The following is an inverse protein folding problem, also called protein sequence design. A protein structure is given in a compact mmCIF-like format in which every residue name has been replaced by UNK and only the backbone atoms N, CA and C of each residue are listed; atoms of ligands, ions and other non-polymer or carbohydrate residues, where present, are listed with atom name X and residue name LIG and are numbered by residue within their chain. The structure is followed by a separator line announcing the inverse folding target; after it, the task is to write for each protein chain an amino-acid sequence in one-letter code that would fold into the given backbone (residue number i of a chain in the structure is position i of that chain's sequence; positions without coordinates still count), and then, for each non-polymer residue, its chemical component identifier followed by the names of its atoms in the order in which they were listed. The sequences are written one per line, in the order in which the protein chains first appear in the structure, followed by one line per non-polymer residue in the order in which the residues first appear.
data_IF_601704037656
#
_entry.id   IF_601704037656
#
_cell.length_a   1.000
_cell.length_b   1.000
_cell.length_c   1.000
_cell.angle_alpha   90.00
_cell.angle_beta   90.00
_cell.angle_gamma   90.00
#
_symmetry.space_group_name_H-M   'P 1'
#
loop_
_entity.id
_entity.type
_entity.pdbx_description
1 polymer ?
#
# COMPACT_ATOMS: atom_id res chain seq x y z
N UNK A 1 -12.24 8.94 6.88
CA UNK A 1 -11.32 8.02 7.72
C UNK A 1 -10.08 7.36 6.29
N UNK A 2 -9.50 7.72 6.34
CA UNK A 2 -8.20 7.38 5.24
C UNK A 2 -8.20 5.41 6.11
N UNK A 3 -8.60 4.37 5.09
CA UNK A 3 -7.99 3.30 5.70
C UNK A 3 -6.71 2.77 5.07
N UNK A 4 -5.93 3.35 4.48
CA UNK A 4 -4.55 3.20 4.18
C UNK A 4 -4.55 2.77 2.96
N UNK A 5 -3.21 2.72 2.29
CA UNK A 5 -2.45 2.27 0.55
C UNK A 5 -3.21 0.75 0.26
N UNK A 6 -4.08 -0.04 -0.25
CA UNK A 6 -3.67 -1.16 -0.56
C UNK A 6 -2.85 -2.16 -1.26
N UNK A 7 -2.29 -2.85 -0.81
CA UNK A 7 -1.32 -3.80 -1.15
C UNK A 7 -2.07 -5.55 -1.02
N UNK A 8 -1.68 -5.89 -2.04
CA UNK A 8 -1.86 -7.62 -2.43
C UNK A 8 -0.44 -7.88 -1.40
N UNK A 9 -0.68 -8.50 -0.43
CA UNK A 9 0.46 -9.23 -0.08
C UNK A 9 0.52 -11.05 -0.13
N UNK A 10 1.06 -11.30 -1.24
CA UNK A 10 0.86 -13.07 -1.43
C UNK A 10 2.09 -13.80 -0.62
N UNK A 11 1.35 -14.74 -0.27
CA UNK A 11 2.41 -15.65 0.35
C UNK A 11 3.38 -16.43 -1.39
N UNK A 12 4.50 -16.32 -0.76
CA UNK A 12 5.56 -17.06 -1.81
C UNK A 12 6.42 -18.28 -1.47
N UNK A 13 6.24 -19.47 -1.67
CA UNK A 13 7.40 -20.33 -1.61
C UNK A 13 9.09 -20.26 -2.44
N UNK A 14 8.41 -19.76 -3.61
CA UNK A 14 9.21 -19.44 -4.53
C UNK A 14 9.58 -18.25 -5.15
N UNK A 15 10.13 -17.40 -4.27
CA UNK A 15 9.94 -15.78 -4.61
C UNK A 15 10.65 -15.88 -5.79
N UNK A 16 12.07 -16.43 -6.28
CA UNK A 16 12.36 -15.47 -7.42
C UNK A 16 11.93 -15.54 -9.39
N UNK A 17 10.98 -17.33 -8.84
CA UNK A 17 10.14 -17.60 -9.90
C UNK A 17 8.77 -16.90 -10.34
N UNK A 18 8.31 -16.33 -8.87
CA UNK A 18 7.28 -15.68 -8.82
C UNK A 18 7.72 -14.10 -9.25
N UNK A 19 8.49 -13.52 -8.94
CA UNK A 19 9.29 -12.36 -9.04
C UNK A 19 9.36 -12.42 -10.96
N UNK A 20 9.67 -13.37 -11.52
CA UNK A 20 9.89 -13.26 -12.83
C UNK A 20 8.59 -13.55 -13.67
N UNK A 21 7.43 -14.27 -12.85
CA UNK A 21 6.55 -14.37 -13.30
C UNK A 21 5.43 -13.04 -13.23
N UNK A 22 5.43 -12.13 -12.47
CA UNK A 22 5.28 -10.90 -12.53
C UNK A 22 5.87 -9.55 -13.27
N UNK A 23 7.08 -10.05 -13.15
CA UNK A 23 8.06 -8.98 -13.94
C UNK A 23 7.29 -9.17 -15.18
N UNK A 24 7.23 -10.46 -16.11
CA UNK A 24 6.67 -10.58 -17.27
C UNK A 24 5.02 -10.06 -17.62
N UNK A 25 4.62 -9.85 -16.39
CA UNK A 25 3.36 -9.16 -16.75
C UNK A 25 3.58 -7.70 -16.12
N UNK A 26 4.78 -7.10 -16.39
CA UNK A 26 4.80 -5.38 -16.30
C UNK A 26 4.67 -5.00 -15.04
N UNK A 27 5.20 -5.97 -14.02
CA UNK A 27 5.40 -5.43 -12.61
C UNK A 27 6.83 -4.84 -12.54
N UNK A 28 7.44 -3.77 -11.90
CA UNK A 28 8.54 -3.61 -11.40
C UNK A 28 9.00 -3.56 -10.39
N UNK A 29 9.69 -4.06 -10.01
CA UNK A 29 10.75 -4.09 -8.06
C UNK A 29 10.27 -2.85 -7.44
N UNK A 30 10.08 -2.40 -7.05
CA UNK A 30 10.22 -1.27 -6.31
C UNK A 30 10.96 -1.37 -4.60
N UNK A 31 11.18 -2.64 -3.82
CA UNK A 31 11.86 -2.62 -2.79
C UNK A 31 12.18 -4.09 -3.22
N UNK A 32 13.00 -4.50 -1.89
CA UNK A 32 13.69 -5.69 -1.95
C UNK A 32 13.96 -6.08 -0.76
N UNK A 33 13.65 -7.20 -0.11
CA UNK A 33 14.88 -7.58 1.18
C UNK A 33 15.04 -9.01 0.99
N UNK A 34 16.03 -9.64 0.73
CA UNK A 34 16.67 -11.14 -0.17
C UNK A 34 15.97 -12.40 0.74
N UNK A 35 15.78 -13.05 0.20
CA UNK A 35 15.05 -14.04 0.61
C UNK A 35 13.75 -13.98 1.74
N UNK A 36 12.89 -12.74 1.82
CA UNK A 36 12.14 -12.07 2.74
C UNK A 36 11.45 -11.69 2.11
N UNK A 37 11.13 -10.60 1.25
CA UNK A 37 10.23 -9.53 0.83
C UNK A 37 10.94 -9.20 -0.29
N UNK A 38 9.83 -9.33 -1.46
CA UNK A 38 9.89 -8.46 -2.82
C UNK A 38 8.71 -7.22 -3.31
N UNK A 39 9.23 -6.16 -3.12
CA UNK A 39 7.14 -5.73 -3.98
C UNK A 39 7.52 -5.04 -4.99
N UNK A 40 6.29 -5.36 -5.55
CA UNK A 40 6.34 -5.04 -7.29
C UNK A 40 4.75 -3.95 -7.14
N UNK A 41 5.00 -3.22 -7.90
CA UNK A 41 4.64 -2.01 -8.62
C UNK A 41 4.00 -2.17 -10.01
N UNK A 42 2.87 -2.06 -10.61
CA UNK A 42 2.18 -1.42 -11.73
C UNK A 42 1.23 -0.52 -11.48
N UNK A 43 1.38 0.30 -12.18
CA UNK A 43 0.49 1.46 -12.20
C UNK A 43 0.39 2.03 -10.79
N UNK A 44 -0.82 1.61 -10.24
CA UNK A 44 -1.32 2.41 -8.89
C UNK A 44 -1.39 0.48 -7.77
N UNK A 45 -1.46 -0.45 -8.51
CA UNK A 45 -1.39 -1.38 -7.87
C UNK A 45 0.02 -1.98 -7.36
N UNK A 46 -0.42 -2.18 -5.88
CA UNK A 46 0.94 -2.78 -5.45
C UNK A 46 0.99 -4.16 -4.63
N UNK A 47 1.88 -4.88 -5.21
CA UNK A 47 1.82 -6.13 -4.84
C UNK A 47 3.47 -6.82 -3.96
N UNK A 48 2.81 -7.18 -2.50
CA UNK A 48 4.24 -7.96 -2.08
C UNK A 48 4.57 -9.35 -1.86
N UNK A 49 5.28 -9.72 -2.75
CA UNK A 49 6.11 -11.36 -2.32
C UNK A 49 6.19 -11.57 -1.43
N UNK A 50 5.99 -12.58 0.13
CA UNK A 50 6.24 -13.07 1.25
C UNK A 50 6.54 -14.13 1.64
N UNK A 51 7.63 -14.78 1.85
CA UNK A 51 8.24 -15.87 1.82
C UNK A 51 7.90 -16.34 3.59
N UNK A 52 7.44 -15.31 4.43
CA UNK A 52 6.80 -15.91 5.79
C UNK A 52 5.66 -15.71 6.22
N UNK A 53 4.83 -15.11 5.08
CA UNK A 53 3.49 -15.10 5.54
C UNK A 53 2.84 -17.03 5.89
N UNK A 54 1.98 -17.02 6.34
CA UNK A 54 1.47 -18.43 6.59
C UNK A 54 -0.07 -18.17 5.20
N UNK A 55 -0.76 -17.37 5.44
CA UNK A 55 -1.69 -17.03 4.33
C UNK A 55 -1.51 -15.92 3.35
N UNK A 56 -2.32 -15.46 2.31
CA UNK A 56 -2.38 -14.59 1.41
C UNK A 56 -3.36 -13.37 2.26
N UNK A 57 -2.48 -11.88 2.19
CA UNK A 57 -3.35 -10.95 3.20
C UNK A 57 -3.35 -9.74 1.91
N UNK A 58 -4.66 -9.20 2.26
CA UNK A 58 -4.65 -7.80 1.63
C UNK A 58 -4.35 -6.98 3.21
N UNK A 59 -3.22 -6.14 2.70
CA UNK A 59 -2.33 -5.37 3.99
C UNK A 59 -3.00 -3.72 3.21
N UNK A 60 -3.25 -2.66 4.18
CA UNK A 60 -3.68 -1.36 4.09
C UNK A 60 -2.46 -0.31 4.73
N UNK A 61 -1.66 -0.15 4.51
CA UNK A 61 -0.79 0.71 4.50
C UNK A 61 -0.71 2.03 4.53
N UNK A 62 -0.13 2.82 6.24
CA UNK A 62 0.14 4.01 6.46
C UNK A 62 -1.56 4.81 7.04
N UNK A 63 -1.95 3.91 7.31
CA UNK A 63 -3.60 4.53 8.71
C UNK A 63 -3.11 4.02 10.02
N UNK A 64 -3.77 5.02 10.66
CA UNK A 64 -4.02 4.38 12.29
C UNK A 64 -4.59 3.04 12.61
N UNK A 65 -3.91 2.15 13.10
CA UNK A 65 -5.20 1.23 13.21
C UNK A 65 -6.05 1.44 14.33
N UNK A 66 -5.47 2.01 15.53
CA UNK A 66 -6.13 2.26 16.37
C UNK A 66 -7.41 2.83 15.95
N UNK A 67 -7.52 3.86 15.36
CA UNK A 67 -8.42 4.92 14.69
C UNK A 67 -9.54 4.48 13.53
N UNK A 68 -9.11 3.58 12.95
CA UNK A 68 -9.67 2.37 12.47
C UNK A 68 -10.54 1.24 13.25
N UNK A 69 -9.94 0.78 13.92
CA UNK A 69 -10.93 -0.23 15.19
C UNK A 69 -11.56 0.83 15.61
N UNK A 70 -11.22 1.80 16.49
CA UNK A 70 -12.57 2.83 16.99
C UNK A 70 -14.15 3.10 15.91
N UNK A 71 -13.27 3.61 14.42
CA UNK A 71 -14.28 3.70 13.44
C UNK A 71 -14.97 2.45 13.19
N UNK A 72 -14.79 1.30 13.11
CA UNK A 72 -15.30 0.02 12.84
C UNK A 72 -16.44 -0.36 13.80
N UNK A 73 -15.69 0.04 15.30
CA UNK A 73 -16.35 -0.26 16.54
C UNK A 73 -17.85 0.39 16.88
N UNK A 74 -17.70 1.93 16.53
CA UNK A 74 -18.78 3.14 16.39
C UNK A 74 -19.81 2.74 15.01
N UNK A 75 -19.25 1.83 14.42
CA UNK A 75 -20.40 1.22 13.34
C UNK A 75 -21.38 -0.09 13.35
N UNK A 76 -20.54 -0.36 14.61
CA UNK A 76 -21.27 -1.68 15.40
C UNK A 76 -20.47 -3.02 14.92
N UNK A 77 -19.65 -3.06 14.07
CA UNK A 77 -18.40 -3.78 13.50
C UNK A 77 -17.68 -4.28 14.55
N UNK A 78 -18.03 -5.60 14.22
CA UNK A 78 -16.81 -6.50 15.28
C UNK A 78 -15.85 -7.11 14.58
N UNK A 79 -14.41 -6.78 14.66
CA UNK A 79 -13.30 -7.25 14.36
C UNK A 79 -12.48 -8.17 15.03
N UNK A 80 -11.63 -8.81 14.64
CA UNK A 80 -10.69 -9.77 15.84
C UNK A 80 -9.49 -9.27 16.28
N UNK A 81 -8.77 -9.57 17.37
CA UNK A 81 -7.83 -9.05 17.45
C UNK A 81 -7.69 -7.15 18.32
N UNK A 82 -6.13 -7.01 17.85
CA UNK A 82 -6.34 -5.31 18.92
C UNK A 82 -5.39 -4.88 18.08
N UNK A 83 -5.43 -3.60 17.89
CA UNK A 83 -4.17 -2.65 17.34
C UNK A 83 -2.83 -2.95 18.78
N UNK A 84 -2.02 -3.06 17.99
CA UNK A 84 -0.86 -3.03 18.41
C UNK A 84 0.66 -1.66 18.02
N UNK A 85 0.86 -1.26 18.90
CA UNK A 85 2.46 -0.57 18.69
C UNK A 85 3.23 -1.19 18.07
N UNK A 86 4.36 -1.12 17.19
CA UNK A 86 5.52 -1.77 16.81
C UNK A 86 6.46 -1.79 17.60
N UNK A 87 6.89 -2.82 18.10
CA UNK A 87 7.61 -3.54 19.24
C UNK A 87 9.37 -3.76 18.53
N UNK A 88 10.22 -2.52 18.35
CA UNK A 88 11.42 -2.83 17.88
C UNK A 88 12.03 -4.18 17.98
N UNK A 89 11.99 -5.00 18.95
CA UNK A 89 12.42 -5.87 19.11
C UNK A 89 12.04 -6.95 17.99
N UNK A 90 10.83 -6.90 17.62
CA UNK A 90 9.54 -7.95 16.90
C UNK A 90 9.86 -7.79 15.14
N UNK A 91 10.40 -6.29 14.75
CA UNK A 91 10.05 -5.87 13.48
C UNK A 91 11.08 -5.19 12.87
N UNK A 92 11.76 -4.73 13.81
CA UNK A 92 13.48 -4.27 13.00
C UNK A 92 13.34 -2.92 12.42
N UNK A 93 11.81 -2.09 13.05
CA UNK A 93 11.40 -0.77 12.53
C UNK A 93 11.61 0.14 13.39
N UNK A 94 11.81 1.36 13.08
CA UNK A 94 11.93 2.13 13.65
C UNK A 94 10.20 2.34 14.38
N UNK A 95 10.36 2.53 15.64
CA UNK A 95 9.18 2.13 16.83
C UNK A 95 8.20 2.48 17.03
N UNK A 96 7.80 3.86 15.89
CA UNK A 96 6.57 4.80 16.28
C UNK A 96 5.47 4.16 15.38
N UNK A 97 5.27 3.02 14.83
CA UNK A 97 4.07 2.49 14.03
C UNK A 97 3.46 1.92 14.44
N UNK A 98 2.36 2.06 13.92
CA UNK A 98 0.73 0.68 14.57
C UNK A 98 0.34 -0.04 14.03
N UNK A 99 0.33 -1.36 14.20
CA UNK A 99 -0.61 -2.53 13.14
C UNK A 99 -1.04 -3.20 13.94
N UNK A 100 -2.33 -3.78 12.88
CA UNK A 100 -3.31 -5.04 13.67
C UNK A 100 -3.45 -5.95 12.51
N UNK A 101 -3.53 -6.97 12.38
CA UNK A 101 -3.98 -8.19 11.86
C UNK A 101 -5.51 -8.74 12.50
N UNK A 102 -6.62 -8.62 11.57
CA UNK A 102 -7.42 -8.72 11.80
C UNK A 102 -8.41 -9.68 10.68
N UNK A 103 -9.58 -10.02 10.75
CA UNK A 103 -10.12 -10.56 9.10
C UNK A 103 -11.17 -9.87 9.34
N UNK A 104 -12.04 -10.40 7.72
CA UNK A 104 -13.32 -9.70 7.65
C UNK A 104 -14.29 -11.21 7.83
N UNK A 105 -15.52 -10.28 7.87
CA UNK A 105 -16.51 -10.96 8.30
C UNK A 105 -16.13 -12.56 7.50
N UNK A 106 -16.21 -12.82 6.14
CA UNK A 106 -15.72 -14.20 5.55
C UNK A 106 -14.70 -14.79 5.57
N UNK A 107 -13.62 -13.97 6.58
CA UNK A 107 -12.44 -15.05 7.21
C UNK A 107 -10.68 -14.75 6.59
N UNK A 108 -11.15 -13.22 5.20
CA UNK A 108 -9.91 -13.23 4.74
C UNK A 108 -8.93 -11.74 5.80
N UNK A 109 -7.76 -12.28 5.45
CA UNK A 109 -6.82 -11.90 6.71
C UNK A 109 -6.94 -9.98 5.77
N UNK A 110 -7.11 -9.67 6.75
CA UNK A 110 -6.29 -7.21 6.70
C UNK A 110 -5.23 -7.69 7.63
N UNK A 111 -4.56 -6.61 7.47
CA UNK A 111 -3.49 -6.94 7.79
C UNK A 111 -3.37 -4.59 8.01
N UNK A 112 -3.32 -4.19 8.98
CA UNK A 112 -3.30 -2.81 8.92
C UNK A 112 -1.89 -2.47 9.72
N UNK A 113 -1.11 -1.83 8.63
CA UNK A 113 0.13 -1.51 9.06
C UNK A 113 0.67 0.29 8.58
N UNK A 114 1.68 1.06 9.52
CA UNK A 114 1.99 2.30 9.53
C UNK A 114 3.40 2.19 10.25
N UNK A 115 4.44 2.95 9.88
CA UNK A 115 5.53 3.91 10.43
C UNK A 115 5.09 5.13 10.47
N UNK A 116 6.32 5.90 11.51
CA UNK A 116 5.79 7.28 11.35
C UNK A 116 6.16 7.85 10.21
N UNK A 117 7.28 7.54 9.68
CA UNK A 117 6.86 8.63 8.08
C UNK A 117 5.63 7.92 7.15
N UNK A 118 4.93 7.37 7.36
CA UNK A 118 3.78 7.09 6.70
C UNK A 118 2.58 7.70 7.08
N UNK A 119 2.75 8.65 8.34
CA UNK A 119 1.73 9.10 8.91
C UNK A 119 1.31 10.57 8.42
N UNK A 120 0.50 11.25 8.76
CA UNK A 120 0.54 12.55 8.49
C UNK A 120 -0.17 13.32 7.26
N UNK A 121 -0.25 14.19 7.09
CA UNK A 121 -1.21 15.04 5.87
C UNK A 121 0.30 14.87 4.89
N UNK A 122 1.41 15.24 4.97
CA UNK A 122 2.38 15.09 4.03
C UNK A 122 2.48 13.63 3.78
N UNK A 123 2.89 12.89 4.22
CA UNK A 123 3.05 11.39 3.68
C UNK A 123 1.83 10.94 2.88
N UNK A 124 0.52 11.48 3.19
CA UNK A 124 -0.73 10.83 2.53
C UNK A 124 -0.63 12.29 1.27
N UNK A 125 -0.25 13.41 1.30
CA UNK A 125 0.33 14.12 -0.52
C UNK A 125 1.31 13.12 -1.01
N UNK A 126 2.49 12.82 -0.39
CA UNK A 126 3.41 11.90 -1.11
C UNK A 126 2.71 10.50 -1.73
N UNK A 127 2.01 9.86 -0.86
CA UNK A 127 1.22 8.86 -1.50
C UNK A 127 0.08 9.13 -2.47
N UNK A 128 -0.18 10.35 -2.65
CA UNK A 128 -0.97 10.59 -3.92
C UNK A 128 -0.98 10.88 -5.07
N UNK A 129 0.59 11.74 -4.23
CA UNK A 129 1.10 12.37 -5.83
C UNK A 129 1.94 11.27 -6.96
N UNK A 130 2.01 9.94 -5.97
CA UNK A 130 2.79 8.78 -6.48
C UNK A 130 1.53 8.30 -7.24
N UNK A 131 -0.27 7.85 -6.74
CA UNK A 131 -0.55 7.43 -7.59
C UNK A 131 -1.10 7.87 -9.04
N UNK A 132 -1.40 9.44 -8.82
CA UNK A 132 -1.49 10.24 -10.00
C UNK A 132 -0.37 10.11 -10.92
N UNK A 133 0.97 9.72 -10.65
CA UNK A 133 1.95 9.82 -11.59
C UNK A 133 1.84 8.55 -12.17
N UNK A 134 1.62 7.24 -11.71
CA UNK A 134 1.68 6.04 -11.72
C UNK A 134 0.04 5.97 -13.03
N UNK A 135 -0.83 6.49 -12.72
CA UNK A 135 -2.13 6.56 -13.61
C UNK A 135 -1.43 7.49 -14.44
N UNK A 136 -0.81 8.10 -14.66
CA UNK A 136 0.04 9.20 -15.81
C UNK A 136 0.11 7.82 -16.47
N UNK A 137 1.13 7.13 -16.28
CA UNK A 137 1.94 5.96 -17.21
C UNK A 137 1.15 4.97 -17.47
N UNK A 138 0.26 4.45 -16.80
CA UNK A 138 -1.05 3.62 -16.98
C UNK A 138 -1.66 4.37 -18.47
N UNK A 139 -1.87 5.74 -18.43
CA UNK A 139 -2.11 6.68 -19.81
C UNK A 139 -1.71 6.28 -21.22
N UNK A 140 -0.45 6.68 -20.70
CA UNK A 140 0.76 5.88 -21.60
C UNK A 140 0.92 4.62 -22.23
N UNK A 141 0.74 4.00 -20.95
CA UNK A 141 1.05 2.50 -21.15
C UNK A 141 -0.45 1.85 -22.38
N UNK A 142 -1.78 2.62 -22.15
CA UNK A 142 -2.91 2.71 -22.93
C UNK A 142 -2.64 2.87 -24.52
N UNK A 143 -1.79 3.53 -24.83
CA UNK A 143 -1.77 4.41 -26.09
C UNK A 143 -2.46 5.65 -26.28
N UNK A 144 -2.86 6.34 -24.75
CA UNK A 144 -3.54 7.66 -25.02
C UNK A 144 -2.89 8.79 -25.84
N UNK A 145 -3.13 9.73 -26.46
CA UNK A 145 -3.00 10.36 -27.60
C UNK A 145 -2.38 11.77 -26.61
N UNK A 146 -1.46 12.45 -27.04
CA UNK A 146 -0.57 13.29 -26.74
C UNK A 146 -1.82 14.80 -25.73
N UNK A 147 -2.55 14.96 -26.47
CA UNK A 147 -3.76 16.00 -25.99
C UNK A 147 -4.37 14.86 -24.88
N UNK A 148 -4.53 14.12 -24.96
CA UNK A 148 -5.60 13.52 -23.79
C UNK A 148 -4.46 13.49 -22.52
N UNK A 149 -2.89 13.29 -22.25
CA UNK A 149 -2.01 13.08 -21.95
C UNK A 149 -1.51 14.55 -20.65
N UNK A 150 -1.78 15.59 -22.12
CA UNK A 150 -1.64 17.56 -21.44
C UNK A 150 -2.53 17.28 -21.11
N UNK A 151 -4.06 17.24 -21.33
CA UNK A 151 -5.11 17.63 -20.45
C UNK A 151 -5.07 16.74 -19.00
N UNK A 152 -4.43 15.54 -18.78
CA UNK A 152 -4.48 14.93 -17.30
C UNK A 152 -3.04 15.92 -16.66
N UNK A 153 -2.16 15.86 -17.57
CA UNK A 153 -1.14 17.01 -16.87
C UNK A 153 -1.72 18.23 -16.00
N UNK A 154 -2.00 19.06 -16.47
CA UNK A 154 -2.74 20.64 -16.65
C UNK A 154 -3.55 20.37 -15.60
N UNK A 155 -5.03 19.55 -15.87
CA UNK A 155 -6.01 19.07 -14.99
C UNK A 155 -6.05 18.74 -13.96
N UNK A 156 -5.44 17.67 -13.50
CA UNK A 156 -4.66 16.82 -12.23
C UNK A 156 -3.59 16.92 -11.38
N UNK A 157 -2.16 16.58 -12.52
CA UNK A 157 -1.18 16.54 -11.66
C UNK A 157 -0.32 18.23 -11.44
N UNK A 158 -0.95 18.87 -12.15
CA UNK A 158 -0.43 20.35 -11.61
C UNK A 158 -1.14 20.89 -10.65
N UNK A 159 -2.48 21.08 -10.55
CA UNK A 159 -3.56 21.94 -9.55
C UNK A 159 -2.37 20.70 -8.34
N UNK A 160 -2.89 19.55 -8.17
CA UNK A 160 -2.55 18.77 -6.94
C UNK A 160 -1.32 18.92 -6.52
N UNK A 161 0.28 18.90 -7.52
CA UNK A 161 1.26 19.61 -6.78
C UNK A 161 1.53 21.18 -5.87
N UNK A 162 0.75 22.27 -6.80
CA UNK A 162 0.47 23.47 -6.43
C UNK A 162 -0.43 23.49 -5.19
N UNK A 163 -1.33 22.52 -5.04
CA UNK A 163 -1.95 22.69 -3.70
C UNK A 163 -1.03 21.73 -2.26
N UNK A 164 -0.51 20.53 -2.63
CA UNK A 164 0.37 19.86 -1.96
C UNK A 164 1.32 21.01 -1.33
N UNK A 165 1.51 21.95 -1.87
CA UNK A 165 2.95 22.97 -1.25
C UNK A 165 2.43 24.16 -0.11
N UNK A 166 1.04 24.39 0.14
CA UNK A 166 0.50 25.05 1.15
C UNK A 166 0.01 24.52 1.75
#
# INVERSE_FOLDING_TARGET
MYAGRPHLCLKSKHMDASRRFYEALGFSVVDEVAGLRIVLERGSFNLALMSFLDEDSLNLRGADAFAIRDHLRQRGISAEGEPEHYKKEKYDADADGTCWLTRDPDGHSVFFDTNQNEQGPEARCRQIDRVLRNAEQDLIDAGASAECLDAYRVNVLAPFAAGARG
#
